data_IF_554187247196
#
_entry.id   IF_554187247196
#
_cell.length_a   1.000
_cell.length_b   1.000
_cell.length_c   1.000
_cell.angle_alpha   90.00
_cell.angle_beta   90.00
_cell.angle_gamma   90.00
#
_symmetry.space_group_name_H-M   'P 1'
#
loop_
_entity.id
_entity.type
_entity.pdbx_description
1 polymer ?
#
# COMPACT_ATOMS: atom_id res chain seq x y z
N UNK A 1 -24.12 -2.99 12.20
CA UNK A 1 -23.22 -3.45 12.25
C UNK A 1 -22.68 -3.50 11.51
N UNK A 2 -22.94 -3.99 11.72
CA UNK A 2 -22.33 -4.15 11.07
C UNK A 2 -21.61 -3.55 10.87
N UNK A 3 -20.98 -3.68 10.33
CA UNK A 3 -20.11 -3.58 10.32
C UNK A 3 -19.31 -3.68 9.52
N UNK A 4 -19.80 -3.25 9.64
CA UNK A 4 -18.58 -3.31 9.10
C UNK A 4 -17.54 -2.69 8.74
N UNK A 5 -16.85 -3.18 9.12
CA UNK A 5 -16.20 -3.24 9.20
C UNK A 5 -15.69 -3.89 8.72
N UNK A 6 -16.01 -4.11 9.35
CA UNK A 6 -14.94 -4.59 8.46
C UNK A 6 -13.56 -4.64 8.65
N UNK A 7 -13.41 -5.84 8.58
CA UNK A 7 -11.98 -5.81 7.99
C UNK A 7 -11.72 -5.19 6.72
N UNK A 8 -10.58 -4.72 6.66
CA UNK A 8 -10.29 -4.44 5.49
C UNK A 8 -10.07 -4.95 4.21
N UNK A 9 -9.69 -6.31 4.55
CA UNK A 9 -9.76 -7.03 3.12
C UNK A 9 -10.74 -7.09 2.46
N UNK A 10 -11.98 -6.94 3.49
CA UNK A 10 -13.63 -6.81 2.29
C UNK A 10 -13.01 -6.11 1.88
N UNK A 11 -13.02 -4.72 2.49
CA UNK A 11 -13.22 -3.25 1.64
C UNK A 11 -12.81 -3.46 0.45
N UNK A 12 -11.39 -3.94 0.05
CA UNK A 12 -10.73 -3.83 -0.90
C UNK A 12 -11.21 -4.68 -1.61
N UNK A 13 -11.56 -6.01 -1.50
CA UNK A 13 -11.70 -6.80 -2.29
C UNK A 13 -13.61 -6.71 -2.86
N UNK A 14 -14.42 -6.79 -1.57
CA UNK A 14 -15.81 -6.82 -1.83
C UNK A 14 -15.84 -5.92 -2.86
N UNK A 15 -15.82 -4.73 -3.44
CA UNK A 15 -15.91 -3.71 -4.63
C UNK A 15 -15.59 -4.44 -5.83
N UNK A 16 -14.51 -4.95 -6.14
CA UNK A 16 -13.83 -5.44 -7.32
C UNK A 16 -13.02 -4.41 -7.13
N UNK A 17 -12.65 -3.66 -6.14
CA UNK A 17 -11.63 -3.04 -6.25
C UNK A 17 -10.08 -3.80 -5.91
N UNK A 18 -8.72 -3.24 -6.82
CA UNK A 18 -7.85 -3.44 -6.79
C UNK A 18 -6.59 -2.86 -6.05
N UNK A 19 -5.67 -2.80 -5.57
CA UNK A 19 -4.90 -2.11 -4.97
C UNK A 19 -4.58 -0.91 -5.40
N UNK A 20 -4.58 -1.21 -7.07
CA UNK A 20 -4.07 -0.34 -8.19
C UNK A 20 -5.02 1.01 -7.82
N UNK A 21 -6.44 0.56 -7.42
CA UNK A 21 -7.46 2.24 -6.86
C UNK A 21 -7.02 2.69 -5.73
N UNK A 22 -5.89 2.69 -5.15
CA UNK A 22 -4.73 3.02 -4.15
C UNK A 22 -3.98 3.99 -4.28
N UNK A 23 -3.85 4.59 -6.07
CA UNK A 23 -2.45 4.99 -6.49
C UNK A 23 -2.01 5.94 -5.52
N UNK A 24 -2.49 7.23 -4.80
CA UNK A 24 -1.59 7.47 -3.91
C UNK A 24 -1.00 6.79 -3.03
N UNK A 25 -1.76 6.13 -1.92
CA UNK A 25 -1.12 4.86 -1.03
C UNK A 25 0.01 4.26 -1.85
N UNK A 26 -0.20 3.68 -2.92
CA UNK A 26 0.87 3.24 -3.38
C UNK A 26 1.87 4.47 -3.68
N UNK A 27 2.26 5.20 -3.96
CA UNK A 27 2.90 6.08 -4.08
C UNK A 27 3.79 6.08 -3.55
N UNK A 28 3.04 6.24 -1.96
CA UNK A 28 3.90 6.97 -0.93
C UNK A 28 4.55 5.74 -0.38
N UNK A 29 4.05 4.18 -0.61
CA UNK A 29 4.87 3.15 -0.20
C UNK A 29 6.13 2.84 -1.03
N UNK A 30 6.23 3.54 -2.24
CA UNK A 30 6.89 3.62 -3.49
C UNK A 30 8.02 4.67 -2.85
N UNK A 31 7.63 5.83 -2.70
CA UNK A 31 8.53 6.41 -1.91
C UNK A 31 9.52 6.04 -0.45
N UNK A 32 8.47 5.66 0.66
CA UNK A 32 9.70 5.30 1.30
C UNK A 32 9.97 4.11 1.09
N UNK A 33 10.10 2.73 0.39
CA UNK A 33 10.85 2.21 -0.17
C UNK A 33 12.37 2.71 -0.85
N UNK A 34 11.56 3.91 -1.46
CA UNK A 34 13.30 4.45 -2.49
C UNK A 34 13.81 5.62 -1.19
N UNK A 35 13.38 6.01 -0.43
CA UNK A 35 14.37 6.48 0.24
C UNK A 35 14.60 5.69 1.58
N UNK A 36 14.51 4.65 1.64
CA UNK A 36 15.23 3.01 1.97
C UNK A 36 16.53 2.31 1.65
N UNK A 37 16.33 2.50 0.01
CA UNK A 37 16.98 1.72 -0.93
C UNK A 37 16.42 0.44 -0.86
N UNK A 38 15.30 0.44 -0.59
CA UNK A 38 14.94 -0.94 -0.57
C UNK A 38 14.38 -1.77 -1.90
N UNK A 39 14.64 -2.49 -2.17
CA UNK A 39 13.74 -3.28 -4.24
C UNK A 39 12.75 -3.74 -3.25
N UNK A 40 11.06 -3.20 -3.90
CA UNK A 40 9.93 -3.86 -4.17
C UNK A 40 9.79 -5.23 -3.65
N UNK A 41 10.23 -6.64 -4.49
CA UNK A 41 10.52 -7.57 -3.62
C UNK A 41 10.62 -8.02 -2.05
N UNK A 42 11.69 -7.41 -1.73
CA UNK A 42 12.45 -7.18 -0.33
C UNK A 42 11.54 -6.71 0.76
N UNK A 43 10.16 -6.09 0.30
CA UNK A 43 9.57 -5.35 1.79
C UNK A 43 9.51 -6.11 2.56
N UNK A 44 9.68 -5.68 3.53
CA UNK A 44 8.99 -6.08 4.77
C UNK A 44 7.90 -5.56 5.62
N UNK A 45 6.81 -6.21 5.99
CA UNK A 45 5.28 -5.29 6.16
C UNK A 45 5.35 -4.97 7.60
N UNK A 46 6.24 -4.90 8.68
CA UNK A 46 6.77 -4.51 9.73
C UNK A 46 7.24 -3.27 9.83
N UNK A 47 8.39 -3.43 8.86
CA UNK A 47 9.09 -1.72 8.26
C UNK A 47 7.83 -0.97 7.99
N UNK A 48 7.71 -1.08 6.73
CA UNK A 48 6.66 -0.58 6.00
C UNK A 48 5.73 -0.17 6.71
N UNK A 49 4.84 -0.42 6.92
CA UNK A 49 3.47 0.11 8.07
C UNK A 49 4.18 0.91 9.55
N UNK A 50 4.98 0.46 9.58
CA UNK A 50 5.90 1.62 10.23
C UNK A 50 6.08 3.11 10.18
N UNK A 51 6.37 2.73 8.85
CA UNK A 51 6.96 4.23 8.06
C UNK A 51 5.66 4.64 7.44
N UNK A 52 4.86 3.77 7.18
CA UNK A 52 3.92 4.70 6.07
C UNK A 52 2.72 5.54 7.72
N UNK A 53 2.92 4.61 8.75
CA UNK A 53 1.75 5.10 10.14
C UNK A 53 2.64 6.44 10.25
N UNK A 54 3.97 6.52 10.11
CA UNK A 54 5.08 7.74 10.69
C UNK A 54 4.38 9.03 9.34
N UNK A 55 4.14 8.58 8.35
CA UNK A 55 4.15 9.19 7.21
C UNK A 55 2.77 10.02 7.34
N UNK A 56 1.42 9.34 7.77
CA UNK A 56 0.34 9.49 7.79
C UNK A 56 0.39 10.53 9.39
N UNK A 57 1.25 10.21 10.50
CA UNK A 57 1.10 10.80 11.24
C UNK A 57 1.93 12.55 11.33
N UNK A 58 2.84 12.23 10.05
CA UNK A 58 3.55 13.83 10.05
C UNK A 58 2.31 14.66 9.54
N UNK A 59 1.90 14.24 8.46
CA UNK A 59 0.69 14.58 7.50
C UNK A 59 -0.51 14.99 8.37
N UNK A 60 -0.92 14.67 9.55
CA UNK A 60 -1.52 14.64 10.44
C UNK A 60 -1.04 16.56 11.23
N UNK A 61 0.50 16.00 11.74
CA UNK A 61 0.02 17.24 12.59
C UNK A 61 1.22 18.11 12.03
N UNK A 62 1.06 18.33 10.59
CA UNK A 62 0.81 19.42 9.44
C UNK A 62 -0.60 20.06 9.41
N UNK A 63 -1.46 19.45 9.52
CA UNK A 63 -2.80 19.88 9.39
C UNK A 63 -3.36 19.53 8.30
N UNK A 64 -2.80 18.45 7.72
CA UNK A 64 -3.43 17.97 6.14
C UNK A 64 -4.34 17.07 6.57
N UNK A 65 -5.19 17.30 5.79
CA UNK A 65 -6.07 16.06 5.64
C UNK A 65 -5.96 15.14 5.03
N UNK A 66 -6.07 13.98 5.29
CA UNK A 66 -6.11 12.36 4.84
C UNK A 66 -6.91 11.86 4.79
N UNK A 67 -6.89 11.60 3.43
CA UNK A 67 -7.88 11.14 2.27
C UNK A 67 -8.00 9.25 2.84
N UNK A 68 -9.51 9.15 2.36
CA UNK A 68 -9.86 7.82 3.03
C UNK A 68 -9.16 6.65 2.43
N UNK A 69 -8.55 7.07 1.24
CA UNK A 69 -7.84 5.64 0.67
C UNK A 69 -6.94 5.63 1.42
N UNK A 70 -5.80 6.80 2.06
CA UNK A 70 -4.80 6.45 2.54
C UNK A 70 -4.94 5.63 4.38
N UNK A 71 -5.99 6.07 4.93
CA UNK A 71 -6.47 5.36 5.85
C UNK A 71 -6.76 3.56 5.44
N UNK A 72 -7.22 3.27 4.51
CA UNK A 72 -7.77 2.38 4.12
C UNK A 72 -6.52 1.61 3.96
N UNK A 73 -5.51 2.26 3.25
CA UNK A 73 -3.89 1.38 3.01
C UNK A 73 -3.14 1.06 4.22
N UNK A 74 -3.63 1.82 5.32
CA UNK A 74 -2.93 2.13 6.46
C UNK A 74 -3.74 0.33 6.93
N UNK A 75 -4.95 0.38 7.32
CA UNK A 75 -5.38 -0.54 7.59
C UNK A 75 -5.23 -1.88 6.67
N UNK A 76 -4.88 -2.22 5.58
CA UNK A 76 -4.91 -2.88 4.77
C UNK A 76 -3.14 -3.55 5.24
N UNK A 77 -2.19 -2.65 5.34
CA UNK A 77 -1.10 -3.39 5.92
C UNK A 77 -1.35 -4.40 7.22
N UNK A 78 -1.60 -3.44 8.28
CA UNK A 78 -1.91 -3.90 9.64
C UNK A 78 -2.96 -5.23 9.54
N UNK A 79 -3.53 -5.52 8.69
CA UNK A 79 -3.99 -6.62 8.11
C UNK A 79 -3.40 -7.77 7.92
N UNK A 80 -2.41 -7.49 6.62
CA UNK A 80 -1.46 -8.30 6.67
C UNK A 80 -0.26 -8.44 7.86
N UNK A 81 0.05 -7.54 8.63
CA UNK A 81 0.87 -7.93 9.68
C UNK A 81 0.24 -8.86 10.39
N UNK A 82 -0.88 -8.61 10.80
CA UNK A 82 -1.93 -9.35 11.96
C UNK A 82 -1.59 -10.94 12.06
N UNK A 83 -2.29 -11.24 10.29
CA UNK A 83 -1.99 -12.27 9.87
C UNK A 83 -0.61 -13.21 9.82
N UNK A 84 0.17 -12.38 9.81
CA UNK A 84 1.58 -13.08 9.41
C UNK A 84 1.73 -13.59 10.79
N UNK A 85 1.49 -13.26 11.73
CA UNK A 85 1.56 -13.89 13.25
C UNK A 85 0.46 -14.71 13.97
N UNK A 86 -0.20 -14.99 12.85
CA UNK A 86 -1.20 -15.71 13.64
C UNK A 86 -0.51 -17.31 13.08
N UNK A 87 -1.70 -18.62 12.90
CA UNK A 87 -1.68 -19.24 12.53
C UNK A 87 -0.94 -20.15 10.94
N UNK A 88 -0.19 -20.85 10.60
CA UNK A 88 0.30 -21.25 9.45
C UNK A 88 -0.85 -20.91 8.09
N UNK A 89 -2.10 -21.01 8.71
CA UNK A 89 -3.07 -21.17 7.52
C UNK A 89 -3.25 -19.60 7.39
N UNK A 90 -3.13 -18.81 8.12
CA UNK A 90 -3.37 -17.16 8.43
C UNK A 90 -1.90 -17.01 7.69
N UNK A 91 -1.03 -17.17 8.09
CA UNK A 91 0.12 -16.59 7.09
C UNK A 91 0.26 -17.00 5.66
N UNK A 92 0.15 -17.79 5.17
CA UNK A 92 -0.08 -18.19 3.41
C UNK A 92 -1.35 -17.29 3.32
N UNK A 93 -1.86 -16.88 3.75
CA UNK A 93 -3.33 -16.10 3.24
C UNK A 93 -2.57 -14.74 2.94
N UNK A 94 -1.45 -14.17 4.38
CA UNK A 94 -0.39 -12.95 4.03
C UNK A 94 -0.02 -13.01 3.13
N UNK A 95 0.82 -14.35 3.15
CA UNK A 95 1.74 -13.88 1.67
C UNK A 95 0.90 -13.79 0.88
N UNK A 96 0.06 -14.36 0.45
CA UNK A 96 -0.90 -14.06 -1.05
C UNK A 96 -1.16 -12.77 -1.20
N UNK A 97 -1.57 -11.88 0.42
CA UNK A 97 -1.45 -10.58 -0.07
C UNK A 97 -0.58 -9.44 -0.19
N UNK A 98 0.53 -9.76 0.31
CA UNK A 98 2.02 -9.42 0.30
C UNK A 98 2.50 -9.49 -1.37
N UNK A 99 2.14 -10.82 -1.67
CA UNK A 99 2.20 -11.10 -3.37
C UNK A 99 1.66 -10.18 -4.08
N UNK A 100 0.62 -9.68 -3.48
CA UNK A 100 -0.61 -8.99 -4.48
C UNK A 100 -0.05 -7.40 -4.51
N UNK A 101 0.25 -6.98 -3.05
CA UNK A 101 0.99 -6.06 -3.27
C UNK A 101 2.20 -5.33 -3.93
N UNK A 102 3.24 -5.86 -3.72
CA UNK A 102 4.22 -6.59 -4.33
C UNK A 102 3.65 -6.21 -5.82
N UNK A 103 2.90 -7.03 -6.55
CA UNK A 103 2.56 -7.40 -7.52
C UNK A 103 2.02 -5.68 -8.09
N UNK A 104 1.30 -5.04 -7.25
CA UNK A 104 0.48 -3.75 -7.93
C UNK A 104 1.44 -2.51 -7.60
N UNK A 105 2.64 -2.26 -6.51
CA UNK A 105 3.76 -1.41 -6.56
C UNK A 105 4.96 -1.72 -7.71
N UNK A 106 4.77 -2.81 -8.37
CA UNK A 106 5.67 -3.02 -9.42
C UNK A 106 4.92 -2.30 -10.62
N UNK A 107 3.82 -2.74 -11.19
CA UNK A 107 2.79 -2.39 -11.80
C UNK A 107 2.65 -0.71 -11.87
N UNK A 108 2.55 -0.34 -10.41
CA UNK A 108 2.29 1.14 -10.50
C UNK A 108 3.51 1.41 -10.77
N UNK A 109 5.04 1.44 -10.19
CA UNK A 109 6.45 1.84 -10.50
C UNK A 109 6.43 2.17 -12.23
N UNK A 110 6.27 0.80 -13.16
CA UNK A 110 6.01 0.97 -14.37
C UNK A 110 5.11 2.16 -15.10
N UNK A 111 3.71 2.17 -14.65
CA UNK A 111 2.77 2.99 -14.99
C UNK A 111 3.93 4.48 -14.84
N UNK A 112 4.12 4.95 -14.01
CA UNK A 112 4.72 6.22 -13.09
C UNK A 112 5.90 6.41 -14.24
N UNK A 113 7.00 5.25 -14.71
CA UNK A 113 8.23 5.51 -15.37
C UNK A 113 7.61 5.47 -16.74
N UNK A 114 6.66 4.84 -17.03
CA UNK A 114 5.86 5.14 -18.76
C UNK A 114 5.67 6.39 -18.45
N UNK A 115 4.74 7.37 -17.95
CA UNK A 115 4.41 8.75 -18.00
C UNK A 115 5.45 9.50 -17.95
N UNK A 116 6.55 9.32 -17.25
CA UNK A 116 7.67 10.55 -17.26
C UNK A 116 7.95 10.15 -18.52
N UNK A 117 8.26 9.34 -19.46
CA UNK A 117 9.09 8.83 -21.17
C UNK A 117 8.07 9.78 -21.66
N UNK A 118 6.77 9.68 -21.67
CA UNK A 118 5.79 10.03 -22.31
C UNK A 118 5.71 11.85 -22.02
N UNK A 119 5.87 11.88 -20.95
CA UNK A 119 5.73 13.97 -20.63
C UNK A 119 7.48 14.27 -21.37
N UNK A 120 8.61 13.13 -21.42
CA UNK A 120 9.46 14.12 -22.27
C UNK A 120 9.96 13.41 -23.43
N UNK A 121 9.07 12.86 -23.72
CA UNK A 121 8.85 13.10 -25.51
C UNK A 121 7.99 13.95 -25.69
N UNK A 122 7.18 14.76 -25.32
CA UNK A 122 6.09 15.74 -25.46
C UNK A 122 6.99 17.23 -25.34
N UNK A 123 7.83 17.03 -24.71
CA UNK A 123 8.82 18.43 -24.57
C UNK A 123 9.70 18.54 -26.04
N UNK A 124 9.89 17.34 -26.62
CA UNK A 124 11.07 17.52 -27.30
C UNK A 124 10.76 17.75 -28.81
#
# INVERSE_FOLDING_TARGET
MDEPRYHLGSVVHAKGETLEDFDGPLDVILLLLSKNKIEIQDIQISAILEQYLAYLDEMKRMDMEIASEFIAMASYLMYIKTRMLLSKAEQEEAQSEMDKLVESLQKRQRQDAYQQIQKAAKQL
#
